data_IF_393970205318
#
_entry.id   IF_393970205318
#
_cell.length_a   1.000
_cell.length_b   1.000
_cell.length_c   1.000
_cell.angle_alpha   90.00
_cell.angle_beta   90.00
_cell.angle_gamma   90.00
#
_symmetry.space_group_name_H-M   'P 1'
#
loop_
_entity.id
_entity.type
_entity.pdbx_description
1 polymer ?
#
# COMPACT_ATOMS: atom_id res chain seq x y z
N UNK A 1 66.13 -34.86 1.05
CA UNK A 1 64.58 -34.78 1.90
C UNK A 1 64.33 -33.17 1.10
N UNK A 2 63.96 -32.74 0.92
CA UNK A 2 62.78 -31.48 0.59
C UNK A 2 61.44 -31.79 -0.25
N UNK A 3 60.31 -32.00 0.85
CA UNK A 3 58.75 -32.20 0.72
C UNK A 3 58.63 -30.62 0.04
N UNK A 4 57.70 -30.53 -1.33
CA UNK A 4 56.87 -29.26 -1.84
C UNK A 4 55.89 -29.50 -1.37
N UNK A 5 55.07 -28.53 -0.62
CA UNK A 5 53.47 -28.15 -0.33
C UNK A 5 52.79 -27.57 -1.08
N UNK A 6 51.64 -28.43 -1.59
CA UNK A 6 51.10 -27.74 -2.37
C UNK A 6 49.86 -27.59 -2.02
N UNK A 7 49.56 -26.09 -1.83
CA UNK A 7 48.10 -25.19 -1.27
C UNK A 7 47.17 -25.51 -2.07
N UNK A 8 46.38 -26.26 -1.97
CA UNK A 8 44.65 -26.42 -2.75
C UNK A 8 43.72 -25.32 -2.44
N UNK A 9 43.75 -24.06 -3.20
CA UNK A 9 42.33 -23.20 -3.13
C UNK A 9 41.46 -23.75 -3.52
N UNK A 10 40.75 -23.89 -2.41
CA UNK A 10 39.04 -24.04 -2.41
C UNK A 10 38.34 -23.07 -2.83
N UNK A 11 38.14 -22.77 -4.36
CA UNK A 11 37.05 -21.81 -4.51
C UNK A 11 35.47 -22.10 -4.03
N UNK A 12 35.29 -21.82 -2.75
CA UNK A 12 33.89 -21.78 -2.63
C UNK A 12 33.14 -20.65 -3.35
N UNK A 13 32.25 -21.66 -4.54
CA UNK A 13 31.14 -20.91 -4.92
C UNK A 13 30.34 -20.46 -3.99
N UNK A 14 30.07 -19.31 -3.54
CA UNK A 14 28.71 -18.89 -3.06
C UNK A 14 27.69 -18.63 -4.38
N UNK A 15 26.81 -19.16 -4.28
CA UNK A 15 25.65 -19.36 -4.82
C UNK A 15 25.05 -18.15 -3.85
N UNK A 16 25.05 -16.84 -4.23
CA UNK A 16 23.76 -15.48 -3.73
C UNK A 16 22.46 -16.13 -4.38
N UNK A 17 21.68 -16.81 -3.50
CA UNK A 17 20.30 -16.87 -3.93
C UNK A 17 19.90 -15.41 -4.09
N UNK A 18 19.82 -15.32 -5.33
CA UNK A 18 18.87 -14.06 -5.60
C UNK A 18 17.36 -14.35 -5.10
N UNK A 19 17.15 -13.70 -3.82
CA UNK A 19 15.81 -13.63 -3.67
C UNK A 19 15.35 -12.67 -4.63
N UNK A 20 14.60 -13.11 -5.42
CA UNK A 20 14.00 -12.03 -6.65
C UNK A 20 12.72 -11.37 -5.88
N UNK A 21 12.29 -10.56 -5.17
CA UNK A 21 11.63 -9.94 -4.98
C UNK A 21 10.02 -9.96 -5.24
N UNK A 22 8.93 -10.99 -4.76
CA UNK A 22 7.24 -11.03 -5.36
C UNK A 22 6.78 -9.92 -6.43
N UNK A 23 6.90 -10.41 -7.43
CA UNK A 23 6.17 -9.56 -8.54
C UNK A 23 4.31 -10.41 -8.97
N UNK A 24 3.88 -9.41 -8.05
CA UNK A 24 2.23 -9.74 -7.52
C UNK A 24 1.75 -9.39 -8.87
N UNK A 25 0.90 -9.96 -9.33
CA UNK A 25 -0.09 -9.85 -10.76
C UNK A 25 -1.22 -10.16 -10.54
N UNK A 26 -1.97 -10.59 -9.52
CA UNK A 26 -3.52 -10.44 -9.13
C UNK A 26 -3.77 -10.89 -7.95
N UNK A 27 -4.72 -10.29 -7.50
CA UNK A 27 -5.89 -10.29 -6.02
C UNK A 27 -7.48 -11.57 -5.99
N UNK A 28 -7.52 -11.75 -4.85
CA UNK A 28 -8.88 -12.32 -4.59
C UNK A 28 -9.08 -11.57 -3.42
N UNK A 29 -10.34 -10.96 -3.49
CA UNK A 29 -11.24 -10.57 -2.62
C UNK A 29 -11.95 -11.06 -2.61
N UNK A 30 -12.44 -12.31 -1.57
CA UNK A 30 -14.23 -12.57 -1.72
C UNK A 30 -15.15 -11.64 -1.27
N UNK A 31 -16.56 -12.05 -1.61
CA UNK A 31 -17.90 -11.27 -1.87
C UNK A 31 -18.01 -10.88 -0.64
N UNK A 32 -17.69 -11.38 0.94
CA UNK A 32 -17.55 -10.78 2.22
C UNK A 32 -16.80 -9.59 2.60
N UNK A 33 -15.71 -9.63 1.83
CA UNK A 33 -14.74 -8.63 2.09
C UNK A 33 -13.66 -9.44 3.00
N UNK A 34 -14.16 -10.06 3.65
CA UNK A 34 -12.99 -10.81 5.13
C UNK A 34 -12.03 -11.69 4.76
N UNK A 35 -11.21 -11.92 3.12
CA UNK A 35 -10.80 -12.50 2.55
C UNK A 35 -9.74 -12.45 1.66
N UNK A 36 -8.41 -11.71 1.83
CA UNK A 36 -7.97 -11.44 0.54
C UNK A 36 -6.45 -12.04 0.24
N UNK A 37 -6.42 -12.31 -1.01
CA UNK A 37 -5.10 -13.24 -1.11
C UNK A 37 -4.27 -12.25 -2.27
N UNK A 38 -2.92 -11.92 -2.15
CA UNK A 38 -2.24 -11.44 -3.82
C UNK A 38 -1.58 -12.58 -4.21
N UNK A 39 -1.57 -12.61 -5.46
CA UNK A 39 -1.13 -14.27 -5.77
C UNK A 39 0.29 -13.43 -6.77
N UNK A 40 1.40 -13.73 -6.87
CA UNK A 40 2.57 -13.66 -7.40
C UNK A 40 2.95 -14.62 -8.73
N UNK A 41 3.58 -13.60 -9.74
CA UNK A 41 3.80 -14.58 -11.43
C UNK A 41 4.43 -16.03 -10.84
N UNK A 42 5.06 -16.28 -9.89
CA UNK A 42 5.59 -17.64 -9.48
C UNK A 42 4.59 -18.35 -9.18
N UNK A 43 3.69 -18.24 -8.87
CA UNK A 43 2.37 -18.95 -8.15
C UNK A 43 2.19 -18.63 -6.68
N UNK A 44 3.41 -18.06 -6.16
CA UNK A 44 3.04 -17.44 -4.64
C UNK A 44 2.24 -17.03 -4.41
N UNK A 45 1.47 -17.14 -3.32
CA UNK A 45 0.29 -16.78 -2.57
C UNK A 45 0.72 -15.74 -1.34
N UNK A 46 0.06 -14.27 -0.91
CA UNK A 46 0.26 -13.78 0.45
C UNK A 46 -1.48 -13.34 0.94
N UNK A 47 -1.52 -14.20 2.00
CA UNK A 47 -2.56 -13.69 2.38
C UNK A 47 -2.98 -12.45 3.75
N UNK A 48 -3.39 -11.45 3.13
CA UNK A 48 -3.43 -10.13 3.79
C UNK A 48 -3.69 -10.60 5.07
N UNK A 49 -2.69 -10.38 6.57
CA UNK A 49 -3.35 -10.50 7.32
C UNK A 49 -4.31 -9.54 7.95
N UNK A 50 -5.34 -9.59 9.01
CA UNK A 50 -5.88 -8.86 9.71
C UNK A 50 -5.09 -7.97 10.91
N UNK A 51 -5.39 -7.04 10.96
CA UNK A 51 -4.76 -5.77 12.10
C UNK A 51 -5.70 -6.28 13.23
N UNK A 52 -5.44 -5.57 14.35
CA UNK A 52 -6.60 -5.80 15.43
C UNK A 52 -7.97 -4.94 14.90
N UNK A 53 -8.93 -5.35 15.42
CA UNK A 53 -10.41 -5.00 15.09
C UNK A 53 -10.94 -4.79 13.71
N UNK A 54 -9.91 -5.13 12.90
CA UNK A 54 -9.94 -5.34 11.65
C UNK A 54 -11.39 -6.05 11.39
N UNK A 55 -12.45 -5.51 10.50
CA UNK A 55 -13.52 -6.55 10.10
C UNK A 55 -13.54 -6.51 8.60
N UNK A 56 -12.80 -6.20 8.06
CA UNK A 56 -12.80 -6.63 6.63
C UNK A 56 -11.62 -5.90 5.65
N UNK A 57 -11.65 -6.07 4.13
CA UNK A 57 -10.89 -5.43 3.71
C UNK A 57 -11.36 -4.70 2.30
N UNK A 58 -10.84 -3.70 1.81
CA UNK A 58 -11.09 -3.06 0.65
C UNK A 58 -9.93 -2.36 0.06
N UNK A 59 -10.78 -2.37 -1.58
CA UNK A 59 -9.71 -1.66 -2.55
C UNK A 59 -8.28 -2.03 -2.60
N UNK A 60 -8.01 -3.46 -2.72
CA UNK A 60 -6.82 -4.15 -3.23
C UNK A 60 -6.26 -3.19 -4.18
N UNK A 61 -4.86 -3.14 -4.25
CA UNK A 61 -4.26 -2.69 -5.44
C UNK A 61 -2.73 -3.12 -5.06
N UNK A 62 -2.21 -3.67 -6.66
CA UNK A 62 -1.10 -3.54 -6.89
C UNK A 62 -0.13 -2.99 -7.67
N UNK A 63 0.88 -2.37 -7.01
CA UNK A 63 1.82 -1.27 -7.78
C UNK A 63 1.91 -1.64 -9.32
N UNK A 64 1.89 -0.26 -10.10
CA UNK A 64 2.90 -1.22 -11.63
C UNK A 64 3.91 -1.93 -11.69
N UNK A 65 5.26 -1.99 -11.24
CA UNK A 65 6.10 -2.72 -11.10
C UNK A 65 5.77 -4.10 -10.18
N UNK A 66 4.38 -4.20 -9.83
CA UNK A 66 4.08 -5.45 -9.08
C UNK A 66 5.30 -5.75 -7.64
N UNK A 67 5.66 -4.71 -7.14
CA UNK A 67 6.81 -5.66 -5.90
C UNK A 67 5.68 -4.80 -4.70
N UNK A 68 4.80 -4.18 -4.95
CA UNK A 68 4.10 -3.27 -3.80
C UNK A 68 2.92 -3.94 -3.32
N UNK A 69 1.65 -3.97 -2.20
CA UNK A 69 0.67 -4.25 -2.81
C UNK A 69 -0.22 -3.16 -1.23
N UNK A 70 -1.01 -3.26 -1.37
CA UNK A 70 -1.99 -2.68 -0.24
C UNK A 70 -3.00 -2.41 -0.24
N UNK A 71 -4.11 -2.07 0.23
CA UNK A 71 -5.79 -2.52 1.08
C UNK A 71 -5.99 -1.48 1.84
N UNK A 72 -7.00 -1.33 2.24
CA UNK A 72 -7.76 -0.60 2.83
C UNK A 72 -8.55 -1.77 4.21
N UNK A 73 -8.11 -1.26 5.57
CA UNK A 73 -8.12 -2.21 6.41
C UNK A 73 -9.62 -1.89 7.20
N UNK A 74 -11.02 -2.17 6.49
CA UNK A 74 -12.23 -1.82 7.23
C UNK A 74 -12.67 -2.21 8.61
N UNK A 75 -13.16 -1.63 9.72
CA UNK A 75 -13.32 -0.78 10.99
C UNK A 75 -14.88 -1.14 10.91
N UNK A 76 -14.89 -1.55 11.80
CA UNK A 76 -16.53 -0.82 12.54
C UNK A 76 -17.10 0.40 13.34
N UNK A 77 -17.92 0.98 12.72
CA UNK A 77 -18.00 2.34 13.52
C UNK A 77 -19.27 2.74 14.10
N UNK A 78 -19.08 3.57 15.27
CA UNK A 78 -20.29 3.62 16.45
C UNK A 78 -22.25 3.89 15.23
N UNK A 79 -21.40 4.99 13.86
CA UNK A 79 -22.73 5.78 13.89
C UNK A 79 -22.85 5.29 12.12
N UNK A 80 -22.87 4.30 11.43
CA UNK A 80 -22.68 3.70 10.09
C UNK A 80 -22.73 2.03 10.28
N UNK A 81 -24.48 1.65 9.82
CA UNK A 81 -24.15 0.61 9.60
C UNK A 81 -23.41 -0.76 8.79
N UNK A 82 -22.48 0.11 8.23
CA UNK A 82 -21.39 -0.34 7.43
C UNK A 82 -20.05 -0.24 7.81
N UNK A 83 -18.78 -1.37 7.91
CA UNK A 83 -17.61 -1.04 8.31
C UNK A 83 -16.67 0.28 7.34
N UNK A 84 -16.10 0.99 7.96
CA UNK A 84 -15.41 2.18 7.28
C UNK A 84 -14.07 2.01 7.10
N UNK A 85 -12.77 2.72 5.94
CA UNK A 85 -11.48 2.06 6.10
C UNK A 85 -11.09 3.02 6.86
N UNK A 86 -9.91 3.00 7.83
CA UNK A 86 -9.68 3.89 8.62
C UNK A 86 -7.88 3.73 8.43
N UNK A 87 -7.72 2.57 8.04
CA UNK A 87 -6.34 2.16 7.60
C UNK A 87 -5.30 2.10 6.50
N UNK A 88 -4.90 2.41 5.28
CA UNK A 88 -3.99 1.91 4.37
C UNK A 88 -3.14 0.99 4.90
N UNK A 89 -3.06 -0.09 4.12
CA UNK A 89 -2.11 -1.11 4.55
C UNK A 89 -1.17 -1.15 3.66
N UNK A 90 0.17 -0.68 3.32
CA UNK A 90 1.10 -1.35 2.12
C UNK A 90 2.24 -2.47 2.78
N UNK A 91 1.93 -3.85 2.18
CA UNK A 91 3.16 -4.46 2.00
C UNK A 91 4.21 -4.03 1.21
N UNK A 92 5.65 -3.34 1.53
CA UNK A 92 6.82 -3.57 0.97
C UNK A 92 7.29 -5.10 0.57
N UNK A 93 9.06 -4.51 -0.69
CA UNK A 93 9.40 -5.64 -1.54
C UNK A 93 10.03 -6.94 -0.07
N UNK A 94 10.41 -6.53 0.77
CA UNK A 94 11.08 -6.72 2.07
C UNK A 94 10.35 -7.65 3.24
N UNK A 95 8.43 -7.34 2.46
CA UNK A 95 8.11 -7.82 3.36
C UNK A 95 7.12 -6.97 4.71
N UNK A 96 7.54 -5.99 5.08
CA UNK A 96 7.24 -5.13 5.88
C UNK A 96 5.49 -4.67 5.53
N UNK A 97 5.29 -4.47 6.56
CA UNK A 97 3.41 -4.27 6.37
C UNK A 97 3.84 -2.44 7.12
N UNK A 98 3.52 -1.47 6.41
CA UNK A 98 3.62 0.11 6.97
C UNK A 98 1.91 0.21 6.96
N UNK A 99 1.55 1.34 8.08
CA UNK A 99 -0.25 1.54 8.14
C UNK A 99 -0.28 3.20 8.15
N UNK A 100 -0.89 3.45 7.27
CA UNK A 100 -1.55 4.80 7.16
C UNK A 100 -2.67 5.16 7.97
N UNK A 101 -2.49 6.16 8.56
CA UNK A 101 -4.14 6.50 9.20
C UNK A 101 -4.37 7.79 8.68
N UNK A 102 -3.48 9.16 8.34
CA UNK A 102 -3.15 10.16 8.21
C UNK A 102 -4.28 11.32 9.01
N UNK A 103 -5.05 11.77 8.72
CA UNK A 103 -5.54 12.77 9.71
C UNK A 103 -7.01 12.49 9.95
N UNK A 104 -6.69 10.90 10.16
CA UNK A 104 -8.06 9.90 11.11
C UNK A 104 -9.33 10.02 10.37
N UNK A 105 -9.29 10.61 9.39
CA UNK A 105 -10.84 10.76 8.69
C UNK A 105 -11.07 9.35 8.10
N UNK A 106 -11.82 8.88 7.26
CA UNK A 106 -12.50 8.03 6.69
C UNK A 106 -11.14 7.81 5.39
N UNK A 107 -10.72 6.87 4.74
CA UNK A 107 -10.09 6.98 3.82
C UNK A 107 -10.77 5.62 2.69
N UNK A 108 -10.87 6.79 1.82
CA UNK A 108 -12.48 6.89 0.80
C UNK A 108 -11.82 6.35 -0.55
N UNK A 109 -10.52 6.62 -0.96
CA UNK A 109 -9.92 6.01 -1.87
C UNK A 109 -8.03 7.03 -1.99
N UNK A 110 -7.20 5.35 -2.81
CA UNK A 110 -6.01 5.44 -2.81
C UNK A 110 -5.16 5.17 -3.68
N UNK A 111 -4.08 5.94 -4.18
CA UNK A 111 -3.02 5.21 -5.28
C UNK A 111 -1.90 4.39 -5.09
N UNK A 112 -1.26 3.53 -5.65
CA UNK A 112 0.29 3.91 -5.92
C UNK A 112 0.95 4.93 -6.78
N UNK A 113 1.78 5.74 -5.82
CA UNK A 113 2.38 6.82 -7.24
C UNK A 113 3.23 6.50 -8.21
N UNK A 114 3.05 6.60 -9.10
CA UNK A 114 3.76 6.61 -10.77
C UNK A 114 5.08 6.93 -10.46
N UNK A 115 6.20 5.59 -10.30
CA UNK A 115 7.47 5.77 -10.32
C UNK A 115 8.20 6.34 -8.87
N UNK A 116 7.55 6.37 -7.75
CA UNK A 116 7.89 6.25 -6.02
C UNK A 116 7.48 5.55 -5.71
N UNK A 117 8.05 4.88 -4.80
CA UNK A 117 7.89 4.32 -3.47
C UNK A 117 6.88 5.12 -2.57
N UNK A 118 5.98 5.21 -3.03
CA UNK A 118 5.02 5.87 -2.18
C UNK A 118 3.48 5.69 -2.32
N UNK A 119 2.35 6.27 -1.49
CA UNK A 119 1.29 6.27 -1.95
C UNK A 119 0.38 7.31 -1.68
N UNK A 120 -0.55 7.66 -2.48
CA UNK A 120 -1.28 8.54 -2.19
C UNK A 120 -2.69 8.28 -1.45
N UNK A 121 -3.69 9.14 -0.80
CA UNK A 121 -4.65 8.57 -0.29
C UNK A 121 -5.97 10.07 0.02
N UNK A 122 -7.04 10.02 0.05
CA UNK A 122 -7.89 11.09 0.25
C UNK A 122 -8.71 10.17 1.18
N UNK A 123 -8.93 11.42 2.30
CA UNK A 123 -10.10 11.50 3.46
C UNK A 123 -11.01 12.19 3.74
N UNK A 124 -12.64 12.01 3.70
CA UNK A 124 -13.09 12.34 4.23
C UNK A 124 -13.74 12.09 5.50
N UNK A 125 -14.63 13.13 5.39
CA UNK A 125 -16.16 12.62 6.81
C UNK A 125 -16.89 12.06 6.07
N UNK A 126 -17.83 10.80 6.76
CA UNK A 126 -18.81 10.16 5.86
C UNK A 126 -20.00 11.45 5.11
N UNK A 127 -20.61 11.99 5.53
CA UNK A 127 -21.66 12.64 5.26
C UNK A 127 -21.51 14.38 5.58
N UNK A 128 -22.50 14.87 4.42
CA UNK A 128 -22.62 16.01 5.08
C UNK A 128 -21.52 17.64 4.70
N UNK A 129 -20.80 17.11 3.97
CA UNK A 129 -19.58 18.11 3.35
C UNK A 129 -18.82 17.82 2.31
N UNK A 130 -18.18 18.44 1.46
CA UNK A 130 -17.73 18.58 0.25
C UNK A 130 -16.21 18.36 0.58
N UNK A 131 -15.30 18.41 1.96
CA UNK A 131 -14.20 18.71 2.56
C UNK A 131 -13.69 17.05 1.99
N UNK A 132 -12.60 17.39 1.43
CA UNK A 132 -11.95 16.72 0.91
C UNK A 132 -10.34 16.57 1.20
N UNK A 133 -9.40 16.01 2.20
CA UNK A 133 -8.21 16.15 2.58
C UNK A 133 -7.35 14.59 1.52
N UNK A 134 -6.47 15.18 1.36
CA UNK A 134 -5.20 14.28 0.40
C UNK A 134 -4.20 14.29 1.20
N UNK A 135 -3.15 12.84 1.41
CA UNK A 135 -1.98 12.76 1.72
C UNK A 135 -1.32 12.08 0.71
N UNK A 136 -0.20 12.57 0.55
CA UNK A 136 1.08 11.41 -0.10
C UNK A 136 2.06 11.02 0.72
N UNK A 137 2.42 9.98 0.99
CA UNK A 137 3.39 9.28 1.61
C UNK A 137 4.29 8.43 1.20
N UNK A 138 5.53 8.76 1.44
CA UNK A 138 6.52 7.48 1.51
C UNK A 138 6.13 6.41 2.02
N UNK A 139 6.81 5.11 1.58
CA UNK A 139 6.29 4.04 2.28
C UNK A 139 7.29 3.47 2.70
N UNK A 140 8.68 3.70 2.41
CA UNK A 140 9.51 2.83 3.32
C UNK A 140 9.92 3.73 5.05
N UNK A 141 10.15 5.24 4.93
CA UNK A 141 10.22 5.90 6.05
C UNK A 141 8.44 6.32 6.68
N UNK A 142 7.60 6.09 5.92
CA UNK A 142 6.18 6.85 6.51
C UNK A 142 5.76 8.16 6.31
N UNK A 143 7.09 8.75 5.71
CA UNK A 143 6.94 10.10 5.61
C UNK A 143 6.02 10.95 5.01
N UNK A 144 4.95 12.52 5.80
CA UNK A 144 4.36 13.06 4.64
C UNK A 144 5.29 13.68 3.33
N UNK A 145 5.05 13.30 2.13
CA UNK A 145 5.28 14.05 1.35
C UNK A 145 4.72 15.36 0.48
N UNK A 146 3.72 15.07 0.86
CA UNK A 146 2.62 16.67 0.38
C UNK A 146 1.31 16.21 1.00
N UNK A 147 0.72 17.31 1.10
CA UNK A 147 -0.94 17.33 1.80
C UNK A 147 -1.96 18.30 0.63
N UNK A 148 -2.79 18.01 0.55
CA UNK A 148 -3.43 19.23 0.02
C UNK A 148 -4.89 18.72 0.62
N UNK A 149 -5.79 19.71 0.88
CA UNK A 149 -7.08 20.34 1.49
C UNK A 149 -8.08 20.64 -0.23
N UNK A 150 -8.72 20.27 -0.45
CA UNK A 150 -9.65 21.00 -1.24
C UNK A 150 -10.50 22.06 -0.38
N UNK A 151 -10.34 23.73 -1.19
CA UNK A 151 -10.91 25.01 -0.36
C UNK A 151 -12.61 24.32 -0.16
N UNK A 152 -13.09 25.02 0.42
CA UNK A 152 -14.80 24.39 0.78
C UNK A 152 -15.22 25.13 -0.68
N UNK A 153 -16.51 24.77 -1.24
CA UNK A 153 -17.02 25.77 -1.91
C UNK A 153 -16.49 25.66 -3.67
N UNK A 154 -15.02 25.05 -3.94
CA UNK A 154 -14.55 25.01 -4.67
C UNK A 154 -14.52 23.88 -5.75
N UNK A 155 -15.57 22.79 -5.09
CA UNK A 155 -14.61 21.40 -5.44
C UNK A 155 -14.84 21.21 -6.85
N UNK A 156 -15.22 21.53 -7.89
CA UNK A 156 -14.81 21.47 -9.27
C UNK A 156 -13.31 22.43 -9.79
N UNK A 157 -13.62 23.28 -9.41
CA UNK A 157 -12.07 24.03 -9.40
C UNK A 157 -10.82 23.55 -8.84
N UNK A 158 -11.30 23.45 -7.48
CA UNK A 158 -10.12 22.67 -6.84
C UNK A 158 -9.19 21.70 -7.45
N UNK A 159 -9.71 21.02 -8.04
CA UNK A 159 -9.21 19.47 -9.11
C UNK A 159 -8.74 20.00 -9.96
N UNK A 160 -8.75 21.38 -10.65
CA UNK A 160 -8.13 22.05 -11.86
C UNK A 160 -6.68 22.43 -10.96
N UNK A 161 -6.82 22.88 -10.23
CA UNK A 161 -5.79 23.48 -8.98
C UNK A 161 -5.09 22.54 -8.44
N UNK A 162 -5.36 21.50 -8.08
CA UNK A 162 -5.25 20.37 -7.49
C UNK A 162 -3.22 20.44 -7.92
N UNK A 163 -2.54 19.54 -6.73
CA UNK A 163 -1.10 19.33 -7.24
C UNK A 163 -1.12 18.59 -8.24
N UNK A 164 -0.48 17.86 -9.37
CA UNK A 164 -0.85 16.90 -10.30
C UNK A 164 -0.93 15.39 -9.35
N UNK A 165 -0.22 15.26 -8.68
CA UNK A 165 -0.07 13.91 -7.62
C UNK A 165 -1.63 14.05 -7.43
N UNK A 166 -2.09 15.09 -7.01
CA UNK A 166 -3.65 14.38 -6.27
C UNK A 166 -4.54 13.89 -7.39
N UNK A 167 -4.07 13.86 -8.60
CA UNK A 167 -5.06 13.22 -9.55
C UNK A 167 -4.91 11.62 -9.69
N UNK A 168 -3.81 11.22 -9.11
CA UNK A 168 -3.46 9.89 -9.39
C UNK A 168 -4.83 9.02 -8.40
N UNK A 169 -5.17 10.08 -7.35
CA UNK A 169 -6.13 9.24 -6.33
C UNK A 169 -7.71 9.29 -7.04
N UNK A 170 -8.47 8.39 -7.25
CA UNK A 170 -9.59 8.10 -8.29
C UNK A 170 -11.04 9.01 -7.35
N UNK A 171 -11.40 9.75 -7.66
CA UNK A 171 -12.66 10.32 -7.77
C UNK A 171 -14.12 9.29 -6.83
#
# INVERSE_FOLDING_TARGET
MRAKSRWQLLLLWFFATHCVAAEYERFWLNKESSYLVFVAKDGQQFEAPRLADQVGYDMPRISADGRYIGWLAMYPNCCTSYPIGLKLVVRDPSGKLHTFSGNKLVLFDWCFMPGAPSVAFRQSVLHGTDYMHFEWRGIADERLLGEYDYPPDESEQARERAPDWVRCVPD
#
